data_IF_341433877625
#
_entry.id   IF_341433877625
#
_cell.length_a   1.000
_cell.length_b   1.000
_cell.length_c   1.000
_cell.angle_alpha   90.00
_cell.angle_beta   90.00
_cell.angle_gamma   90.00
#
_symmetry.space_group_name_H-M   'P 1'
#
loop_
_entity.id
_entity.type
_entity.pdbx_description
1 polymer ?
#
# COMPACT_ATOMS: atom_id res chain seq x y z
N UNK A 1 17.62 36.42 -15.10
CA UNK A 1 17.10 35.79 -14.36
C UNK A 1 15.16 36.09 -14.25
N UNK A 2 14.85 36.48 -15.31
CA UNK A 2 13.91 36.97 -15.87
C UNK A 2 13.07 35.96 -16.72
N UNK A 3 13.37 34.81 -17.23
CA UNK A 3 12.61 34.16 -18.17
C UNK A 3 11.96 33.10 -17.25
N UNK A 4 12.29 32.65 -15.84
CA UNK A 4 11.58 31.62 -15.09
C UNK A 4 9.90 32.49 -14.60
N UNK A 5 9.44 33.61 -14.56
CA UNK A 5 8.36 33.67 -14.02
C UNK A 5 7.15 33.99 -15.48
N UNK A 6 7.96 33.80 -16.61
CA UNK A 6 6.59 34.04 -17.62
C UNK A 6 6.21 32.80 -18.44
N UNK A 7 7.35 31.87 -18.46
CA UNK A 7 7.10 30.36 -18.56
C UNK A 7 6.36 29.78 -17.76
N UNK A 8 6.18 29.84 -16.02
CA UNK A 8 5.53 29.57 -15.32
C UNK A 8 3.99 30.06 -15.32
N UNK A 9 3.81 31.38 -15.62
CA UNK A 9 2.56 32.16 -15.62
C UNK A 9 1.89 31.36 -17.12
N UNK A 10 2.24 31.20 -18.19
CA UNK A 10 1.88 30.63 -19.22
C UNK A 10 1.77 29.54 -19.31
N UNK A 11 2.46 28.68 -18.53
CA UNK A 11 1.85 27.12 -17.67
C UNK A 11 0.41 26.83 -17.77
N UNK A 12 0.15 27.87 -16.47
CA UNK A 12 -0.56 28.52 -15.44
C UNK A 12 -1.74 28.28 -16.54
N UNK A 13 -1.77 29.20 -16.70
CA UNK A 13 -2.53 29.72 -17.89
C UNK A 13 -3.40 29.11 -18.87
N UNK A 14 -2.04 27.93 -19.45
CA UNK A 14 -3.09 26.77 -20.25
C UNK A 14 -3.46 25.86 -19.68
N UNK A 15 -3.44 25.46 -18.03
CA UNK A 15 -3.96 24.69 -17.47
C UNK A 15 -4.95 25.76 -17.38
N UNK A 16 -5.69 25.91 -16.63
CA UNK A 16 -6.86 27.07 -16.33
C UNK A 16 -7.47 26.66 -17.47
N UNK A 17 -7.09 27.35 -19.02
CA UNK A 17 -7.59 27.04 -20.46
C UNK A 17 -8.45 25.98 -20.62
N UNK A 18 -7.36 24.55 -19.69
CA UNK A 18 -7.73 23.29 -20.24
C UNK A 18 -8.84 22.65 -19.60
N UNK A 19 -8.75 23.48 -18.15
CA UNK A 19 -10.17 23.13 -17.17
C UNK A 19 -11.41 23.70 -17.35
N UNK A 20 -11.46 25.18 -17.80
CA UNK A 20 -12.22 25.71 -18.17
C UNK A 20 -12.88 25.20 -19.21
N UNK A 21 -12.61 24.97 -20.30
CA UNK A 21 -12.89 24.35 -21.72
C UNK A 21 -13.88 23.74 -21.50
N UNK A 22 -13.87 22.64 -20.78
CA UNK A 22 -14.76 21.76 -21.05
C UNK A 22 -16.18 21.99 -20.04
N UNK A 23 -16.03 23.50 -19.43
CA UNK A 23 -16.84 23.94 -18.53
C UNK A 23 -17.82 24.78 -19.85
N UNK A 24 -17.21 25.23 -20.58
CA UNK A 24 -17.51 26.57 -21.35
C UNK A 24 -17.98 25.53 -22.24
N UNK A 25 -18.11 24.30 -22.63
CA UNK A 25 -18.59 23.69 -24.03
C UNK A 25 -20.14 22.90 -22.82
N UNK A 26 -19.52 22.50 -22.03
CA UNK A 26 -20.81 22.22 -21.07
C UNK A 26 -21.93 23.09 -20.93
N UNK A 27 -21.89 24.26 -20.63
CA UNK A 27 -22.76 25.54 -20.91
C UNK A 27 -23.52 26.10 -21.95
N UNK A 28 -22.36 26.13 -22.62
CA UNK A 28 -22.45 26.96 -23.91
C UNK A 28 -22.71 26.04 -25.36
N UNK A 29 -21.85 25.22 -25.45
CA UNK A 29 -21.99 24.13 -26.88
C UNK A 29 -22.78 23.40 -26.66
N UNK A 30 -23.64 22.82 -25.35
CA UNK A 30 -24.01 21.81 -25.09
C UNK A 30 -23.43 20.39 -24.57
N UNK A 31 -22.15 20.15 -24.55
CA UNK A 31 -21.45 19.14 -24.18
C UNK A 31 -21.59 18.13 -22.88
N UNK A 32 -21.62 16.98 -22.96
CA UNK A 32 -22.29 16.29 -21.70
C UNK A 32 -21.04 16.06 -20.60
N UNK A 33 -22.13 17.25 -19.69
CA UNK A 33 -21.60 16.82 -18.47
C UNK A 33 -21.17 15.83 -17.32
N UNK A 34 -22.40 14.63 -17.92
CA UNK A 34 -22.31 13.27 -17.34
C UNK A 34 -20.83 12.49 -18.15
N UNK A 35 -20.47 13.18 -19.23
CA UNK A 35 -18.99 12.29 -20.08
C UNK A 35 -17.76 12.62 -19.44
N UNK A 36 -17.78 14.23 -19.44
CA UNK A 36 -16.87 15.01 -18.47
C UNK A 36 -16.47 14.31 -17.25
N UNK A 37 -17.78 14.38 -16.32
CA UNK A 37 -17.35 14.16 -14.78
C UNK A 37 -16.90 12.27 -15.12
N UNK A 38 -17.25 11.76 -15.84
CA UNK A 38 -16.54 10.26 -16.08
C UNK A 38 -14.99 10.44 -16.26
N UNK A 39 -15.00 11.15 -17.56
CA UNK A 39 -13.36 11.47 -17.68
C UNK A 39 -12.23 11.94 -17.08
N UNK A 40 -12.93 13.11 -16.24
CA UNK A 40 -12.23 13.74 -15.10
C UNK A 40 -11.84 12.51 -13.68
N UNK A 41 -12.83 11.91 -13.44
CA UNK A 41 -12.74 11.08 -12.04
C UNK A 41 -11.93 9.91 -12.56
N UNK A 42 -11.56 9.28 -14.10
CA UNK A 42 -10.52 8.35 -14.38
C UNK A 42 -9.24 8.91 -14.55
N UNK A 43 -8.93 10.52 -14.82
CA UNK A 43 -8.01 11.38 -14.71
C UNK A 43 -7.32 11.03 -13.35
N UNK A 44 -7.97 11.44 -12.06
CA UNK A 44 -7.67 11.37 -10.97
C UNK A 44 -7.19 9.67 -10.58
N UNK A 45 -7.99 8.94 -10.87
CA UNK A 45 -7.58 7.89 -10.62
C UNK A 45 -6.51 6.93 -11.41
N UNK A 46 -6.41 7.47 -12.28
CA UNK A 46 -5.04 6.79 -13.19
C UNK A 46 -3.75 7.85 -12.60
N UNK A 47 -3.68 9.07 -11.99
CA UNK A 47 -2.73 9.62 -11.50
C UNK A 47 -2.50 9.05 -10.74
N UNK A 48 -2.90 8.08 -9.57
CA UNK A 48 -2.46 7.42 -8.54
C UNK A 48 -1.57 6.16 -8.39
N UNK A 49 -1.94 5.38 -9.60
CA UNK A 49 -0.93 4.18 -9.84
C UNK A 49 0.04 4.97 -10.43
N UNK A 50 0.33 6.02 -11.51
CA UNK A 50 1.26 6.35 -11.82
C UNK A 50 2.38 7.00 -10.67
N UNK A 51 1.32 7.92 -9.88
CA UNK A 51 2.54 8.77 -8.87
C UNK A 51 3.26 7.54 -7.93
N UNK A 52 2.31 5.86 -7.55
CA UNK A 52 2.75 5.01 -7.03
C UNK A 52 4.18 4.06 -7.74
N UNK A 53 4.24 4.11 -9.22
CA UNK A 53 4.85 3.69 -10.23
C UNK A 53 6.18 4.77 -9.98
N UNK A 54 6.07 6.11 -10.26
CA UNK A 54 7.31 7.11 -9.57
C UNK A 54 7.81 6.51 -8.62
N UNK A 55 7.14 6.94 -7.65
CA UNK A 55 8.05 6.82 -6.16
C UNK A 55 8.61 5.77 -6.31
N UNK A 56 8.12 4.67 -7.06
CA UNK A 56 9.63 3.01 -7.12
C UNK A 56 11.10 3.82 -7.17
N UNK A 57 10.82 4.94 -8.03
CA UNK A 57 12.36 4.94 -8.67
C UNK A 57 12.74 6.69 -7.94
N UNK A 58 11.94 7.09 -6.90
CA UNK A 58 12.04 8.24 -5.63
C UNK A 58 13.65 7.91 -5.47
N UNK A 59 14.62 8.52 -5.36
CA UNK A 59 16.14 8.05 -5.06
C UNK A 59 16.06 8.94 -3.71
N UNK A 60 15.42 10.05 -3.12
CA UNK A 60 15.72 10.46 -1.87
C UNK A 60 14.66 9.71 -1.05
N UNK A 61 15.58 9.56 0.15
CA UNK A 61 14.73 8.63 1.35
C UNK A 61 13.70 9.21 2.16
N UNK A 62 12.61 9.02 2.41
CA UNK A 62 11.55 10.08 3.05
C UNK A 62 11.89 10.44 3.90
N UNK A 63 11.51 11.13 4.86
CA UNK A 63 11.84 11.59 6.45
C UNK A 63 11.47 10.54 7.23
N UNK A 64 12.29 10.18 8.20
CA UNK A 64 11.99 8.75 8.62
C UNK A 64 11.58 9.16 10.67
N UNK A 65 11.45 10.28 10.89
CA UNK A 65 10.98 10.96 12.18
C UNK A 65 9.33 10.86 11.99
N UNK A 66 8.94 11.91 10.58
CA UNK A 66 8.09 11.65 10.23
C UNK A 66 6.91 10.56 10.00
N UNK A 67 7.68 9.12 9.77
CA UNK A 67 7.16 8.18 9.60
C UNK A 67 6.76 7.42 10.90
N UNK A 68 7.29 8.05 12.11
CA UNK A 68 7.49 7.48 13.59
C UNK A 68 5.96 8.38 14.23
N UNK A 69 5.98 9.84 13.63
CA UNK A 69 4.73 10.53 14.01
C UNK A 69 3.50 9.88 13.59
N UNK A 70 3.76 9.38 12.36
CA UNK A 70 2.26 9.31 11.45
C UNK A 70 1.91 7.86 12.87
N UNK A 71 2.45 7.51 13.18
CA UNK A 71 2.03 6.04 14.03
C UNK A 71 1.70 6.21 15.42
N UNK A 72 1.59 7.87 15.82
CA UNK A 72 1.24 8.20 17.11
C UNK A 72 0.00 8.60 17.19
N UNK A 73 -0.34 8.75 15.87
CA UNK A 73 -1.93 9.76 15.98
C UNK A 73 -2.93 9.33 14.98
N UNK A 74 -2.17 8.22 14.47
CA UNK A 74 -3.89 7.30 13.82
C UNK A 74 -4.22 5.76 14.53
N UNK A 75 -5.11 5.81 14.92
CA UNK A 75 -5.37 4.68 15.90
C UNK A 75 -4.62 3.34 15.25
N UNK A 76 -3.99 2.67 15.69
CA UNK A 76 -3.49 1.43 15.45
C UNK A 76 -4.30 0.80 14.22
N UNK A 77 -4.16 0.41 13.03
CA UNK A 77 -4.98 -0.39 12.44
C UNK A 77 -4.58 -1.79 13.11
N UNK A 78 -5.86 -2.60 12.91
CA UNK A 78 -5.66 -4.12 13.54
C UNK A 78 -4.55 -4.98 13.13
N UNK A 79 -3.95 -4.79 11.78
CA UNK A 79 -3.16 -5.08 11.53
C UNK A 79 -1.72 -4.68 11.38
N UNK A 80 -1.49 -3.09 12.05
CA UNK A 80 -0.23 -2.61 12.84
C UNK A 80 0.12 -2.84 14.05
N UNK A 81 -0.77 -3.45 14.86
CA UNK A 81 -0.56 -3.50 16.02
C UNK A 81 -0.15 -4.90 16.60
N UNK A 82 0.07 -5.69 15.14
CA UNK A 82 0.79 -7.44 15.29
C UNK A 82 1.84 -6.72 14.46
N UNK A 83 2.75 -6.37 15.43
CA UNK A 83 4.32 -6.42 15.04
C UNK A 83 4.61 -5.55 13.39
N UNK A 84 4.18 -4.65 13.43
CA UNK A 84 4.94 -4.01 12.39
C UNK A 84 6.05 -3.55 13.05
N UNK A 85 7.68 -3.96 12.45
CA UNK A 85 8.58 -4.05 12.66
C UNK A 85 9.06 -2.39 12.43
N UNK A 86 8.93 -1.23 13.83
CA UNK A 86 8.84 0.07 13.66
C UNK A 86 10.49 -0.15 14.18
N UNK A 87 11.15 -0.29 13.16
CA UNK A 87 13.15 -0.42 13.36
C UNK A 87 13.41 -0.83 11.88
N UNK A 88 14.93 -0.79 11.67
CA UNK A 88 15.31 -1.04 11.01
C UNK A 88 15.19 -2.58 10.23
N UNK A 89 14.35 -3.35 10.41
CA UNK A 89 13.76 -4.29 9.60
C UNK A 89 12.60 -3.68 9.09
N UNK A 90 11.90 -2.17 8.97
CA UNK A 90 10.81 -2.07 8.51
C UNK A 90 11.43 -1.78 6.63
N UNK A 91 10.70 -2.26 6.09
CA UNK A 91 10.84 -2.01 4.64
C UNK A 91 11.07 -0.68 3.89
N UNK A 92 10.30 -0.22 5.02
CA UNK A 92 10.70 2.06 4.62
C UNK A 92 11.90 2.30 4.63
N UNK A 93 13.27 1.33 5.30
CA UNK A 93 13.97 2.02 5.77
C UNK A 93 14.96 1.08 5.35
N UNK A 94 14.87 0.36 4.46
CA UNK A 94 15.86 -0.72 3.48
C UNK A 94 16.71 0.05 2.95
N UNK A 95 17.68 -0.55 2.66
CA UNK A 95 19.11 0.66 1.71
C UNK A 95 19.17 -0.59 0.81
N UNK A 96 19.82 -0.06 -0.25
CA UNK A 96 20.05 -0.10 -1.33
C UNK A 96 18.76 -0.31 -2.69
N UNK A 97 19.23 -0.61 -3.74
CA UNK A 97 18.68 -0.66 -4.96
C UNK A 97 18.95 -1.48 -5.86
N UNK A 98 17.76 -1.85 -6.47
CA UNK A 98 17.50 -3.05 -7.43
C UNK A 98 17.84 -2.63 -9.34
N UNK A 99 18.45 -2.52 -9.89
CA UNK A 99 18.32 -2.52 -11.44
C UNK A 99 17.71 -3.40 -11.90
N UNK A 100 16.72 -2.95 -12.70
CA UNK A 100 15.50 -3.86 -13.21
C UNK A 100 15.89 -4.11 -14.67
N UNK A 101 16.47 -2.90 -15.31
CA UNK A 101 16.71 -2.97 -17.00
C UNK A 101 17.39 -1.36 -16.77
N UNK A 102 18.55 -1.89 -17.97
CA UNK A 102 19.71 -0.75 -18.11
C UNK A 102 19.47 0.67 -18.53
N UNK A 103 18.19 0.27 -18.99
CA UNK A 103 17.65 1.80 -19.67
C UNK A 103 16.52 2.47 -18.37
N UNK A 104 16.57 1.89 -16.96
CA UNK A 104 15.49 2.66 -16.58
C UNK A 104 16.31 3.02 -15.01
N UNK A 105 16.47 3.67 -14.46
CA UNK A 105 16.89 4.23 -13.14
C UNK A 105 16.73 2.62 -12.22
N UNK A 106 17.03 2.55 -11.08
CA UNK A 106 17.04 1.47 -10.06
C UNK A 106 15.96 1.57 -9.51
N UNK A 107 14.98 0.51 -8.88
CA UNK A 107 14.40 0.48 -8.34
C UNK A 107 14.52 0.19 -6.45
N UNK A 108 13.79 1.24 -5.91
CA UNK A 108 14.20 1.15 -4.78
C UNK A 108 13.29 0.76 -3.71
N UNK A 109 13.53 -0.58 -3.03
CA UNK A 109 12.22 -2.01 -2.20
C UNK A 109 11.78 -0.99 -1.35
N UNK A 110 12.61 -0.21 -0.53
CA UNK A 110 11.85 0.90 0.49
C UNK A 110 10.46 1.88 0.10
N UNK A 111 10.85 1.82 -1.48
CA UNK A 111 9.67 2.53 -1.86
C UNK A 111 7.99 1.91 -2.00
N UNK A 112 8.31 0.93 -1.74
CA UNK A 112 6.91 -0.06 -2.42
C UNK A 112 6.35 0.13 -1.29
N UNK A 113 6.00 0.37 -0.15
CA UNK A 113 5.25 0.61 0.40
C UNK A 113 4.37 1.86 0.45
N UNK A 114 4.91 2.51 -0.25
CA UNK A 114 4.24 4.00 -1.11
C UNK A 114 3.45 3.78 -2.00
N UNK A 115 3.97 2.85 -3.17
CA UNK A 115 3.28 2.44 -4.15
C UNK A 115 2.22 2.06 -3.92
N UNK A 116 1.96 0.93 -2.60
CA UNK A 116 1.20 0.28 -2.24
C UNK A 116 -0.11 0.80 -2.08
N UNK A 117 0.41 2.00 -1.31
CA UNK A 117 -0.75 2.86 -0.51
C UNK A 117 -1.58 3.93 -1.54
N UNK A 118 -0.71 4.06 -2.85
CA UNK A 118 -1.18 4.83 -4.27
C UNK A 118 -2.22 3.94 -4.68
N UNK A 119 -1.78 2.81 -4.87
CA UNK A 119 -2.78 1.46 -5.22
C UNK A 119 -4.04 1.39 -4.66
N UNK A 120 -3.74 1.40 -3.28
CA UNK A 120 -4.79 1.35 -2.28
C UNK A 120 -5.88 2.51 -2.36
N UNK A 121 -5.51 3.50 -2.51
CA UNK A 121 -6.41 4.70 -2.58
C UNK A 121 -6.95 4.62 -4.11
N UNK A 122 -5.89 4.56 -5.16
CA UNK A 122 -6.70 4.30 -6.24
C UNK A 122 -7.30 3.76 -6.59
N UNK A 123 -7.49 2.06 -6.10
CA UNK A 123 -8.80 1.59 -5.59
C UNK A 123 -9.94 1.98 -4.82
N UNK A 124 -9.79 2.53 -3.63
CA UNK A 124 -10.45 3.47 -2.93
C UNK A 124 -11.49 4.52 -3.48
N UNK A 125 -10.63 5.54 -4.64
CA UNK A 125 -10.96 6.64 -5.29
C UNK A 125 -12.16 5.94 -6.38
N UNK A 126 -11.42 4.66 -7.19
CA UNK A 126 -12.48 3.97 -7.90
C UNK A 126 -13.97 3.49 -7.48
N UNK A 127 -13.58 2.83 -6.25
CA UNK A 127 -15.14 2.76 -5.20
C UNK A 127 -16.05 3.89 -5.15
N UNK A 128 -15.39 4.87 -5.29
CA UNK A 128 -16.32 6.23 -4.33
C UNK A 128 -16.82 6.83 -6.02
N UNK A 129 -16.20 6.66 -6.30
CA UNK A 129 -16.31 7.00 -8.00
C UNK A 129 -17.27 6.59 -8.64
N UNK A 130 -17.24 5.37 -8.92
CA UNK A 130 -18.50 4.33 -9.70
C UNK A 130 -19.75 4.33 -8.52
N UNK A 131 -19.36 4.39 -7.15
CA UNK A 131 -20.53 4.57 -6.29
C UNK A 131 -21.48 5.67 -6.54
N UNK A 132 -20.80 7.06 -6.56
CA UNK A 132 -21.32 8.43 -7.09
C UNK A 132 -21.80 8.45 -8.21
N UNK A 133 -20.96 8.44 -9.24
CA UNK A 133 -21.61 8.69 -10.49
C UNK A 133 -21.97 7.70 -11.74
N UNK A 134 -22.24 6.27 -10.90
CA UNK A 134 -23.58 5.46 -11.42
C UNK A 134 -24.87 6.03 -11.01
N UNK A 135 -25.59 6.79 -9.92
CA UNK A 135 -26.41 7.32 -9.56
C UNK A 135 -26.99 8.44 -10.86
N UNK A 136 -25.93 8.84 -11.23
CA UNK A 136 -26.03 10.06 -12.98
C UNK A 136 -26.12 9.31 -14.45
N UNK A 137 -25.52 8.28 -14.37
CA UNK A 137 -24.73 7.66 -16.08
C UNK A 137 -24.34 6.44 -15.47
N UNK A 138 -24.43 5.51 -16.65
CA UNK A 138 -23.92 4.22 -16.67
C UNK A 138 -22.66 4.66 -16.70
N UNK A 139 -21.97 4.42 -16.08
CA UNK A 139 -20.23 4.40 -16.16
C UNK A 139 -19.45 3.30 -16.78
N UNK A 140 -19.95 2.21 -16.86
CA UNK A 140 -19.44 1.15 -17.98
C UNK A 140 -19.60 1.63 -18.76
N UNK A 141 -21.37 1.54 -19.50
CA UNK A 141 -21.41 2.05 -20.86
C UNK A 141 -20.90 3.44 -21.50
N UNK A 142 -20.56 4.14 -20.27
CA UNK A 142 -19.96 5.57 -21.15
C UNK A 142 -18.57 5.39 -21.42
N UNK A 143 -17.82 4.61 -20.70
CA UNK A 143 -16.68 4.13 -21.06
C UNK A 143 -16.32 2.81 -22.13
N UNK A 144 -17.57 2.36 -22.38
CA UNK A 144 -17.63 1.57 -23.66
C UNK A 144 -17.48 2.08 -24.93
N UNK A 145 -17.75 3.74 -24.74
CA UNK A 145 -18.58 4.21 -25.61
C UNK A 145 -17.30 4.93 -26.37
N UNK A 146 -17.09 4.68 -28.04
CA UNK A 146 -15.45 4.20 -28.68
C UNK A 146 -14.94 6.05 -28.62
N UNK A 147 -15.57 7.00 -27.86
CA UNK A 147 -15.09 8.29 -28.26
C UNK A 147 -14.57 8.55 -26.56
N UNK A 148 -15.04 7.84 -25.69
CA UNK A 148 -14.57 8.16 -24.39
C UNK A 148 -13.47 6.96 -24.70
N UNK A 149 -14.05 5.68 -24.73
CA UNK A 149 -12.41 4.90 -24.83
C UNK A 149 -11.24 5.53 -25.14
N UNK A 150 -11.11 5.76 -26.33
CA UNK A 150 -9.88 6.81 -27.07
C UNK A 150 -9.60 7.86 -26.04
N UNK A 151 -10.16 8.43 -25.62
CA UNK A 151 -10.03 9.46 -24.73
C UNK A 151 -9.42 9.13 -23.62
N UNK A 152 -9.59 8.12 -22.93
CA UNK A 152 -9.14 7.34 -21.71
C UNK A 152 -7.69 6.53 -21.94
N UNK A 153 -7.78 6.48 -23.25
CA UNK A 153 -6.32 5.85 -23.80
C UNK A 153 -5.51 6.76 -24.07
N UNK A 154 -6.10 7.78 -24.69
CA UNK A 154 -4.95 8.89 -25.05
C UNK A 154 -4.66 9.36 -24.02
N UNK A 155 -5.57 9.78 -22.32
CA UNK A 155 -5.04 10.39 -21.21
C UNK A 155 -3.68 9.45 -20.68
N UNK A 156 -4.17 7.66 -20.49
CA UNK A 156 -3.34 7.03 -20.33
C UNK A 156 -1.60 7.14 -21.11
N UNK A 157 -1.62 7.59 -22.35
CA UNK A 157 -0.63 7.70 -23.22
C UNK A 157 -0.07 9.06 -22.90
N UNK A 158 -0.65 10.26 -22.80
CA UNK A 158 -0.24 11.63 -22.57
C UNK A 158 1.00 11.24 -20.78
N UNK A 159 0.09 10.90 -20.13
CA UNK A 159 0.33 10.69 -18.36
C UNK A 159 1.53 9.81 -18.68
N UNK A 160 1.93 8.65 -19.57
CA UNK A 160 3.25 8.06 -19.61
C UNK A 160 4.20 8.83 -20.23
N UNK A 161 4.11 9.44 -21.48
CA UNK A 161 5.02 10.66 -22.17
C UNK A 161 5.54 11.83 -21.17
N UNK A 162 4.34 11.94 -20.16
CA UNK A 162 4.17 12.87 -19.11
C UNK A 162 5.22 12.41 -18.22
N UNK A 163 5.17 11.48 -18.01
CA UNK A 163 6.17 10.63 -16.88
C UNK A 163 7.76 10.63 -17.19
N UNK A 164 7.85 9.92 -18.60
CA UNK A 164 8.81 9.77 -19.15
C UNK A 164 9.67 11.07 -19.57
N UNK A 165 8.96 12.02 -19.83
CA UNK A 165 10.12 13.49 -20.01
C UNK A 165 10.14 14.52 -19.15
N UNK A 166 9.17 14.49 -18.24
CA UNK A 166 9.60 15.29 -17.28
C UNK A 166 9.88 14.88 -15.68
N UNK A 167 9.97 13.52 -15.24
CA UNK A 167 10.42 12.70 -14.17
C UNK A 167 11.72 11.76 -14.32
N UNK A 168 11.77 11.47 -15.46
CA UNK A 168 13.10 10.00 -15.95
C UNK A 168 13.67 11.09 -16.72
N UNK A 169 13.62 11.56 -18.01
CA UNK A 169 14.42 12.61 -18.74
C UNK A 169 15.17 13.42 -17.92
N UNK A 170 14.20 14.36 -17.28
CA UNK A 170 14.43 15.60 -16.23
C UNK A 170 15.49 15.28 -14.95
N UNK A 171 15.69 13.89 -14.73
CA UNK A 171 16.02 13.51 -13.69
C UNK A 171 15.52 13.82 -11.71
N UNK A 172 14.44 14.21 -12.47
CA UNK A 172 13.58 14.73 -10.87
C UNK A 172 13.33 13.54 -10.17
N UNK A 173 12.98 12.68 -10.69
CA UNK A 173 13.72 11.17 -9.79
C UNK A 173 14.66 11.13 -8.71
N UNK A 174 15.68 11.75 -8.98
CA UNK A 174 17.14 12.38 -8.29
C UNK A 174 16.86 12.90 -6.96
N UNK A 175 15.96 14.16 -7.40
CA UNK A 175 15.74 14.85 -6.43
C UNK A 175 14.33 14.92 -5.15
N UNK A 176 13.43 13.33 -5.31
CA UNK A 176 11.58 13.13 -5.72
C UNK A 176 12.15 12.42 -4.15
N UNK A 177 11.49 12.80 -3.21
CA UNK A 177 11.03 11.52 -2.52
C UNK A 177 9.90 10.89 -2.77
N UNK A 178 9.72 9.63 -2.07
CA UNK A 178 8.61 8.46 -2.43
C UNK A 178 7.21 9.29 -1.95
N UNK A 179 7.38 9.68 -1.08
CA UNK A 179 6.21 10.43 -0.08
C UNK A 179 5.98 12.20 -0.68
N UNK A 180 6.53 12.96 -0.90
CA UNK A 180 5.58 13.97 -1.62
C UNK A 180 5.03 13.31 -2.96
N UNK A 181 5.14 12.66 -3.73
CA UNK A 181 5.05 12.15 -5.28
C UNK A 181 3.50 11.86 -4.95
N UNK A 182 4.01 10.84 -3.79
CA UNK A 182 2.27 9.94 -3.93
C UNK A 182 1.62 11.01 -2.91
N UNK A 183 1.64 11.71 -2.07
CA UNK A 183 0.97 12.38 -1.14
C UNK A 183 0.63 13.80 -2.00
N UNK A 184 1.11 14.22 -2.62
CA UNK A 184 0.00 15.16 -4.12
C UNK A 184 -0.73 14.87 -4.52
N UNK A 185 -0.71 13.55 -5.18
CA UNK A 185 -1.21 12.72 -5.91
C UNK A 185 -2.31 12.43 -5.36
N UNK A 186 -2.61 11.88 -3.91
CA UNK A 186 -3.76 11.24 -2.84
C UNK A 186 -4.25 12.35 -2.43
N UNK A 187 -3.74 13.64 -2.39
CA UNK A 187 -4.42 14.30 -1.49
C UNK A 187 -5.21 15.52 -2.38
N UNK A 188 -4.84 15.14 -3.72
CA UNK A 188 -5.61 16.05 -5.19
C UNK A 188 -6.71 15.14 -4.94
N UNK A 189 -6.66 13.44 -5.23
CA UNK A 189 -7.46 12.40 -5.28
C UNK A 189 -8.40 12.47 -4.53
N UNK A 190 -8.71 13.17 -2.71
CA UNK A 190 -9.16 12.72 -1.78
C UNK A 190 -9.81 13.78 -1.86
N UNK A 191 -9.72 14.79 -1.81
CA UNK A 191 -10.65 16.11 -2.23
C UNK A 191 -11.59 15.90 -3.19
N UNK A 192 -11.39 15.59 -4.18
CA UNK A 192 -12.06 15.71 -5.40
C UNK A 192 -12.95 14.45 -4.87
N UNK A 193 -12.73 13.38 -4.59
CA UNK A 193 -13.56 12.42 -3.45
C UNK A 193 -14.60 12.95 -2.68
N UNK A 194 -13.95 13.73 -1.49
CA UNK A 194 -15.15 14.05 -1.07
C UNK A 194 -15.43 15.22 -1.19
N UNK A 195 -15.34 16.15 -2.49
CA UNK A 195 -16.44 16.84 -2.81
C UNK A 195 -17.19 16.60 -3.90
N UNK A 196 -17.16 15.26 -4.47
CA UNK A 196 -18.06 14.87 -5.30
C UNK A 196 -18.92 14.20 -4.50
N UNK A 197 -18.27 13.41 -3.21
CA UNK A 197 -19.26 13.15 -2.35
C UNK A 197 -20.31 13.79 -2.04
N UNK A 198 -20.19 14.73 -1.44
CA UNK A 198 -20.71 16.16 -0.94
C UNK A 198 -21.91 16.56 -2.05
N UNK A 199 -21.50 17.02 -3.60
CA UNK A 199 -21.89 17.23 -4.92
C UNK A 199 -23.47 16.28 -5.37
N UNK A 200 -23.38 15.20 -4.58
CA UNK A 200 -24.72 13.57 -4.91
C UNK A 200 -25.70 14.57 -4.46
N UNK A 201 -25.63 16.00 -3.95
CA UNK A 201 -27.34 16.82 -3.78
C UNK A 201 -27.72 17.59 -4.95
N UNK A 202 -26.07 18.10 -5.29
CA UNK A 202 -26.37 19.10 -6.70
C UNK A 202 -26.88 18.38 -8.05
N UNK A 203 -26.45 17.37 -8.21
CA UNK A 203 -26.74 16.48 -9.68
C UNK A 203 -25.17 16.87 -10.61
N UNK A 204 -25.36 16.54 -11.99
CA UNK A 204 -23.59 16.09 -12.88
C UNK A 204 -23.40 17.47 -13.02
N UNK A 205 -24.20 18.40 -13.17
CA UNK A 205 -23.34 19.75 -13.51
C UNK A 205 -23.21 20.59 -12.43
N UNK A 206 -23.32 20.36 -11.10
CA UNK A 206 -23.20 20.63 -9.70
C UNK A 206 -21.37 19.78 -9.27
N UNK A 207 -21.58 18.76 -9.92
CA UNK A 207 -20.80 17.97 -9.48
C UNK A 207 -19.24 17.93 -10.19
N UNK A 208 -19.41 18.62 -11.79
CA UNK A 208 -18.58 19.04 -12.47
C UNK A 208 -18.12 20.12 -11.75
N UNK A 209 -18.96 21.40 -11.81
CA UNK A 209 -18.70 22.41 -11.24
C UNK A 209 -17.59 22.41 -10.20
N UNK A 210 -18.07 21.83 -8.91
CA UNK A 210 -17.06 21.99 -7.81
C UNK A 210 -15.75 20.92 -8.75
N UNK A 211 -15.99 19.72 -9.13
CA UNK A 211 -14.83 18.79 -9.21
C UNK A 211 -13.77 19.91 -10.15
N UNK A 212 -14.20 20.59 -11.04
CA UNK A 212 -12.95 21.41 -11.63
C UNK A 212 -12.69 22.94 -10.49
N UNK A 213 -13.24 23.26 -9.76
CA UNK A 213 -13.56 24.55 -8.60
C UNK A 213 -12.18 23.51 -7.68
N UNK A 214 -11.96 22.37 -7.04
CA UNK A 214 -11.13 21.91 -6.92
C UNK A 214 -9.81 21.73 -7.29
N UNK A 215 -10.22 21.00 -8.41
CA UNK A 215 -8.32 20.74 -9.07
C UNK A 215 -8.10 22.37 -9.77
N UNK A 216 -8.86 23.26 -9.83
CA UNK A 216 -8.34 24.93 -10.22
C UNK A 216 -7.45 24.79 -8.90
N UNK A 217 -8.18 25.20 -7.71
CA UNK A 217 -7.66 25.46 -6.43
C UNK A 217 -6.34 24.46 -6.03
N UNK A 218 -6.15 23.19 -6.31
CA UNK A 218 -4.94 22.33 -6.03
C UNK A 218 -3.55 22.99 -7.09
N UNK A 219 -3.89 23.53 -7.93
CA UNK A 219 -3.07 23.63 -9.36
C UNK A 219 -2.66 25.19 -8.67
N UNK A 220 -3.35 25.92 -8.41
CA UNK A 220 -3.30 27.53 -7.74
C UNK A 220 -2.40 27.15 -6.36
N UNK A 221 -3.19 26.59 -5.83
CA UNK A 221 -1.87 26.41 -4.55
C UNK A 221 -0.55 25.47 -4.31
N UNK A 222 -0.65 24.86 -5.76
CA UNK A 222 1.36 24.86 -6.74
C UNK A 222 1.43 25.28 -7.07
N UNK A 223 1.39 26.49 -7.83
CA UNK A 223 1.68 27.92 -8.51
C UNK A 223 2.01 28.55 -7.37
N UNK A 224 1.48 28.99 -6.23
CA UNK A 224 1.65 29.74 -5.44
C UNK A 224 2.51 29.22 -4.38
N UNK A 225 3.29 28.15 -4.54
CA UNK A 225 4.56 27.48 -4.14
C UNK A 225 4.49 27.43 -2.59
N UNK A 226 3.17 27.65 -2.26
CA UNK A 226 2.52 26.88 -0.69
C UNK A 226 2.86 25.63 -0.47
N UNK A 227 2.12 24.84 -1.73
CA UNK A 227 2.90 23.37 -1.37
C UNK A 227 4.53 22.83 -1.86
N UNK A 228 5.04 23.64 -1.51
CA UNK A 228 6.08 23.01 -1.77
C UNK A 228 6.86 23.09 -0.56
N UNK A 229 6.31 21.54 0.24
CA UNK A 229 7.39 21.25 1.51
C UNK A 229 8.76 21.45 1.43
N UNK A 230 9.46 21.72 2.63
CA UNK A 230 10.85 21.95 2.10
C UNK A 230 11.45 21.18 1.72
N UNK A 231 11.98 20.82 0.90
CA UNK A 231 13.09 19.60 0.26
C UNK A 231 13.97 19.29 1.35
N UNK A 232 14.34 20.35 2.21
CA UNK A 232 15.58 19.71 3.31
C UNK A 232 14.48 19.52 4.18
N UNK A 233 13.32 19.38 4.64
CA UNK A 233 12.70 18.93 6.18
C UNK A 233 12.23 17.21 5.61
N UNK A 234 12.18 17.21 4.21
CA UNK A 234 11.75 16.02 4.05
C UNK A 234 12.70 15.18 3.81
N UNK A 235 14.30 15.25 3.76
CA UNK A 235 15.19 14.09 3.61
C UNK A 235 15.57 13.42 5.13
N UNK A 236 15.37 12.03 5.04
CA UNK A 236 15.79 11.25 6.27
C UNK A 236 17.00 10.62 6.02
N UNK A 237 17.95 11.18 6.52
CA UNK A 237 19.06 9.79 6.86
C UNK A 237 19.78 8.81 7.59
N UNK A 238 19.58 7.90 7.11
CA UNK A 238 19.85 7.02 8.00
C UNK A 238 21.03 6.76 8.25
N UNK A 239 21.47 6.57 9.54
CA UNK A 239 22.93 6.48 9.76
C UNK A 239 23.75 5.40 9.19
N UNK A 240 25.24 5.71 8.94
CA UNK A 240 25.80 4.43 8.19
C UNK A 240 25.77 3.11 8.97
N UNK A 241 25.87 2.06 8.82
CA UNK A 241 26.26 0.59 8.96
C UNK A 241 27.65 0.28 9.01
N UNK A 242 28.21 0.24 10.39
CA UNK A 242 29.11 -0.39 10.30
C UNK A 242 28.97 -1.60 10.83
N UNK A 243 29.64 -2.37 9.49
CA UNK A 243 29.61 -3.97 9.90
C UNK A 243 30.78 -4.28 9.52
N UNK A 244 31.47 -5.69 10.33
CA UNK A 244 32.82 -6.39 9.94
C UNK A 244 32.25 -6.72 8.25
N UNK A 245 33.80 -6.32 7.99
CA UNK A 245 33.90 -6.75 6.02
C UNK A 245 35.34 -7.76 6.37
N UNK A 246 34.02 -9.08 6.89
CA UNK A 246 34.79 -10.04 7.59
C UNK A 246 33.80 -11.18 6.88
N UNK A 247 34.15 -12.35 6.05
CA UNK A 247 33.05 -13.76 5.35
C UNK A 247 32.38 -14.04 6.59
N UNK A 248 31.20 -14.53 6.45
CA UNK A 248 30.06 -14.55 7.48
C UNK A 248 31.06 -16.58 8.55
N UNK A 249 31.11 -16.66 9.24
CA UNK A 249 31.12 -17.61 9.97
C UNK A 249 29.65 -18.44 10.24
N UNK A 250 28.57 -18.03 10.56
CA UNK A 250 27.54 -18.40 10.08
C UNK A 250 26.28 -18.02 9.50
N UNK A 251 25.37 -18.61 8.49
CA UNK A 251 24.76 -18.18 8.27
C UNK A 251 23.19 -18.57 8.49
N UNK A 252 21.81 -17.51 8.43
CA UNK A 252 21.08 -18.57 8.46
C UNK A 252 19.56 -17.88 7.99
N UNK A 253 19.25 -18.36 6.88
CA UNK A 253 17.88 -18.00 6.14
C UNK A 253 16.52 -18.04 6.49
N UNK A 254 15.80 -16.79 6.49
CA UNK A 254 14.10 -17.24 6.57
C UNK A 254 13.83 -18.47 5.64
N UNK A 255 12.94 -19.35 6.56
CA UNK A 255 12.30 -20.47 5.52
C UNK A 255 10.83 -19.54 4.76
N UNK A 256 11.73 -20.01 3.04
CA UNK A 256 10.87 -19.37 2.05
C UNK A 256 9.39 -20.17 2.38
N UNK A 257 9.10 -21.03 2.44
CA UNK A 257 7.41 -21.54 2.81
C UNK A 257 6.78 -20.77 3.71
N UNK A 258 7.10 -20.44 4.60
CA UNK A 258 6.84 -19.94 6.03
C UNK A 258 7.03 -18.25 5.40
N UNK A 259 7.59 -17.51 4.90
CA UNK A 259 7.45 -16.33 4.58
C UNK A 259 6.48 -16.32 3.14
N UNK A 260 6.38 -16.89 2.37
CA UNK A 260 5.42 -16.89 1.45
C UNK A 260 3.88 -17.23 2.11
N UNK A 261 3.92 -17.94 3.13
CA UNK A 261 2.49 -18.47 3.52
C UNK A 261 2.09 -17.50 4.08
N UNK A 262 2.84 -16.25 5.11
CA UNK A 262 2.83 -15.32 6.14
C UNK A 262 2.25 -14.53 5.08
N UNK A 263 3.03 -13.76 4.09
CA UNK A 263 3.09 -12.80 3.13
C UNK A 263 1.72 -12.75 2.47
N UNK A 264 0.79 -14.20 2.21
CA UNK A 264 -0.19 -14.29 1.65
C UNK A 264 -1.24 -14.58 2.60
N UNK A 265 -1.25 -14.67 3.88
CA UNK A 265 -1.75 -14.95 4.74
C UNK A 265 -1.95 -13.22 5.23
N UNK A 266 -0.99 -11.86 5.37
CA UNK A 266 -1.02 -10.82 5.26
C UNK A 266 -1.87 -10.05 4.44
N UNK A 267 -1.22 -10.21 3.01
CA UNK A 267 -2.11 -9.99 2.06
C UNK A 267 -3.48 -10.10 2.06
N UNK A 268 -3.85 -11.03 2.57
CA UNK A 268 -5.32 -11.73 2.68
C UNK A 268 -6.01 -10.96 3.58
N UNK A 269 -5.64 -10.82 4.78
CA UNK A 269 -6.17 -10.01 5.78
C UNK A 269 -6.10 -8.39 5.51
N UNK A 270 -5.11 -7.74 4.77
CA UNK A 270 -4.89 -6.37 4.30
C UNK A 270 -6.17 -6.35 3.30
N UNK A 271 -6.17 -7.30 2.28
CA UNK A 271 -7.51 -7.21 1.06
C UNK A 271 -8.90 -6.91 1.57
N UNK A 272 -8.73 -7.69 2.91
CA UNK A 272 -10.16 -7.58 3.55
C UNK A 272 -10.50 -6.35 4.56
N UNK A 273 -9.46 -5.67 4.83
CA UNK A 273 -9.50 -4.48 5.83
C UNK A 273 -10.04 -2.93 4.76
N UNK A 274 -10.30 -3.36 3.84
CA UNK A 274 -10.38 -2.21 2.22
C UNK A 274 -11.87 -2.98 2.00
N UNK A 275 -12.47 -3.90 2.55
CA UNK A 275 -13.66 -4.58 2.79
C UNK A 275 -14.84 -3.23 1.76
N UNK A 276 -15.10 -2.42 2.55
CA UNK A 276 -16.19 -1.36 2.53
C UNK A 276 -16.12 -0.74 1.07
N UNK A 277 -14.56 -0.25 0.50
CA UNK A 277 -14.61 0.26 -0.62
C UNK A 277 -15.08 -0.84 -1.95
N UNK A 278 -14.97 -1.77 -1.97
CA UNK A 278 -15.48 -3.01 -2.89
C UNK A 278 -16.68 -3.24 -2.87
N UNK A 279 -17.66 -3.01 -1.74
CA UNK A 279 -19.56 -2.50 -1.82
C UNK A 279 -19.57 -1.76 -2.50
N UNK A 280 -18.86 -0.25 -2.54
CA UNK A 280 -19.13 0.93 -3.53
C UNK A 280 -18.86 0.45 -4.53
N UNK A 281 -17.59 -0.21 -5.26
CA UNK A 281 -17.49 -0.14 -6.37
C UNK A 281 -18.31 -1.47 -6.91
N UNK A 282 -19.36 -2.75 -5.88
CA UNK A 282 -19.99 -3.26 -6.69
C UNK A 282 -21.92 -2.84 -7.00
N UNK A 283 -21.83 -1.65 -5.70
CA UNK A 283 -22.67 -1.08 -6.29
C UNK A 283 -22.74 -0.41 -7.30
N UNK A 284 -21.46 0.58 -7.48
CA UNK A 284 -21.56 1.52 -8.48
C UNK A 284 -21.71 0.61 -9.71
N UNK A 285 -21.22 -0.67 -9.89
CA UNK A 285 -21.27 -1.51 -11.40
C UNK A 285 -22.16 -2.10 -11.61
N UNK A 286 -22.95 -2.73 -10.28
CA UNK A 286 -24.59 -3.76 -10.53
C UNK A 286 -25.41 -2.00 -10.95
N UNK A 287 -25.57 -0.81 -10.37
CA UNK A 287 -26.38 0.26 -10.71
C UNK A 287 -26.22 0.37 -12.29
N UNK A 288 -24.94 -0.05 -12.77
CA UNK A 288 -24.72 0.13 -14.39
C UNK A 288 -24.96 -0.77 -15.72
N UNK A 289 -24.41 -1.06 -16.01
CA UNK A 289 -24.61 -1.91 -17.22
C UNK A 289 -24.07 -3.28 -17.09
N UNK A 290 -23.31 -3.39 -15.93
CA UNK A 290 -22.26 -4.52 -15.69
C UNK A 290 -23.41 -5.67 -14.67
N UNK A 291 -23.08 -6.57 -15.42
CA UNK A 291 -23.92 -7.52 -14.78
C UNK A 291 -23.73 -8.40 -13.48
N UNK A 292 -24.30 -8.59 -12.05
CA UNK A 292 -23.77 -8.70 -11.12
C UNK A 292 -22.82 -9.47 -10.93
N UNK A 293 -22.52 -10.75 -11.45
CA UNK A 293 -21.68 -11.74 -11.61
C UNK A 293 -20.71 -11.33 -11.95
N UNK A 294 -20.21 -10.46 -12.69
CA UNK A 294 -19.24 -9.54 -12.84
C UNK A 294 -18.90 -8.89 -11.98
N UNK A 295 -19.55 -7.82 -11.66
CA UNK A 295 -19.07 -6.86 -11.09
C UNK A 295 -18.73 -7.68 -9.34
N UNK A 296 -19.61 -8.87 -8.74
CA UNK A 296 -18.77 -9.61 -7.80
C UNK A 296 -17.58 -9.99 -8.56
N UNK A 297 -16.67 -10.80 -9.19
CA UNK A 297 -15.49 -11.29 -9.33
C UNK A 297 -14.87 -10.48 -9.47
N UNK A 298 -14.94 -8.73 -10.14
CA UNK A 298 -13.79 -7.66 -10.41
C UNK A 298 -13.74 -6.98 -8.66
N UNK A 299 -15.39 -6.83 -8.01
CA UNK A 299 -15.22 -6.25 -6.84
C UNK A 299 -14.21 -7.05 -5.63
N UNK A 300 -14.60 -8.33 -5.36
CA UNK A 300 -14.50 -9.36 -4.72
C UNK A 300 -13.31 -10.51 -5.41
N UNK A 301 -12.85 -10.34 -6.06
CA UNK A 301 -12.08 -11.32 -6.63
C UNK A 301 -10.98 -10.30 -6.65
N UNK A 302 -11.06 -9.66 -8.34
CA UNK A 302 -9.86 -8.84 -8.73
C UNK A 302 -9.23 -7.68 -8.12
N UNK A 303 -9.90 -6.80 -7.54
CA UNK A 303 -9.47 -6.09 -6.93
C UNK A 303 -8.78 -6.44 -5.46
N UNK A 304 -9.28 -7.30 -4.60
CA UNK A 304 -8.68 -7.42 -3.24
C UNK A 304 -7.76 -8.61 -3.03
N UNK A 305 -7.88 -9.32 -4.59
CA UNK A 305 -6.50 -9.65 -4.99
C UNK A 305 -5.04 -9.06 -5.63
N UNK A 306 -5.76 -7.82 -6.42
CA UNK A 306 -4.10 -6.85 -6.50
C UNK A 306 -4.08 -6.12 -5.18
N UNK A 307 -4.82 -5.80 -4.47
CA UNK A 307 -3.96 -4.95 -3.21
C UNK A 307 -3.73 -6.18 -2.45
N UNK A 308 -3.97 -7.31 -2.15
CA UNK A 308 -3.52 -8.43 -1.51
C UNK A 308 -2.21 -9.06 -2.26
N UNK A 309 -2.32 -8.96 -3.20
CA UNK A 309 -1.11 -9.38 -3.81
C UNK A 309 -0.07 -8.32 -3.07
N UNK A 310 -0.07 -6.85 -3.55
CA UNK A 310 0.66 -5.87 -3.64
C UNK A 310 1.45 -5.88 -1.96
N UNK A 311 0.21 -6.20 -0.69
CA UNK A 311 0.69 -6.51 0.62
C UNK A 311 1.41 -7.65 1.01
N UNK A 312 1.40 -8.75 0.24
CA UNK A 312 2.28 -10.28 -0.17
C UNK A 312 3.48 -9.94 -0.53
N UNK A 313 3.41 -9.41 -1.47
CA UNK A 313 4.93 -8.59 -2.37
C UNK A 313 5.40 -7.53 -1.09
N UNK A 314 5.09 -6.52 -0.43
CA UNK A 314 5.33 -5.91 0.31
C UNK A 314 6.18 -6.47 1.64
N UNK A 315 5.61 -7.75 1.88
CA UNK A 315 5.65 -8.62 3.32
C UNK A 315 7.15 -9.55 2.69
N UNK A 316 7.34 -10.30 1.21
CA UNK A 316 8.19 -11.13 1.11
C UNK A 316 9.13 -10.20 0.44
N UNK A 317 9.16 -8.97 0.50
CA UNK A 317 10.34 -7.61 0.12
C UNK A 317 11.31 -7.84 1.59
N UNK A 318 10.18 -7.67 2.87
CA UNK A 318 10.52 -7.53 3.96
C UNK A 318 11.61 -8.69 4.65
N UNK A 319 11.27 -9.88 4.43
CA UNK A 319 11.98 -11.00 5.28
C UNK A 319 12.20 -12.25 4.18
N UNK A 320 11.95 -11.95 3.02
CA UNK A 320 12.18 -13.20 2.05
C UNK A 320 13.73 -12.99 1.76
N UNK A 321 14.25 -12.27 1.09
CA UNK A 321 15.81 -11.98 0.91
C UNK A 321 16.53 -11.55 1.52
N UNK A 322 16.08 -11.68 3.17
CA UNK A 322 17.37 -11.82 4.46
C UNK A 322 18.02 -12.24 4.11
N UNK A 323 19.43 -12.42 5.17
CA UNK A 323 19.88 -13.56 5.27
C UNK A 323 21.18 -12.68 6.50
N UNK A 324 20.72 -13.68 7.89
CA UNK A 324 20.80 -13.31 9.06
C UNK A 324 22.38 -13.72 9.46
N UNK A 325 23.82 -13.23 9.67
CA UNK A 325 24.78 -13.64 9.15
C UNK A 325 25.69 -13.43 10.71
N UNK A 326 26.20 -14.27 11.12
CA UNK A 326 27.63 -13.52 12.25
C UNK A 326 29.03 -13.28 11.64
N UNK A 327 29.28 -12.50 11.64
CA UNK A 327 30.27 -11.32 11.22
C UNK A 327 31.05 -10.73 12.29
N UNK A 328 32.11 -11.48 12.99
CA UNK A 328 33.11 -11.66 14.25
C UNK A 328 31.95 -11.75 14.72
N UNK A 329 32.37 -10.62 15.95
CA UNK A 329 31.23 -9.99 16.82
C UNK A 329 30.85 -9.44 16.49
N UNK A 330 29.86 -9.16 15.28
CA UNK A 330 28.09 -8.89 14.94
C UNK A 330 27.57 -9.87 14.24
N UNK A 331 25.97 -9.66 14.71
CA UNK A 331 24.64 -9.94 14.08
C UNK A 331 24.56 -9.33 13.31
N UNK A 332 24.44 -9.93 11.91
CA UNK A 332 24.39 -8.57 10.66
C UNK A 332 23.31 -9.04 9.69
N UNK A 333 22.30 -8.55 9.13
CA UNK A 333 21.20 -8.62 8.39
C UNK A 333 21.84 -8.09 7.46
N UNK A 334 22.10 -9.13 6.37
CA UNK A 334 22.42 -8.83 5.08
C UNK A 334 21.39 -9.12 4.14
N UNK A 335 21.37 -8.59 2.60
CA UNK A 335 20.35 -8.39 2.14
C UNK A 335 20.38 -9.09 0.70
N UNK A 336 20.40 -9.84 0.14
CA UNK A 336 20.50 -10.95 -1.05
C UNK A 336 20.47 -10.22 -2.42
N UNK A 337 18.52 -9.48 -2.19
CA UNK A 337 18.70 -8.71 -3.57
C UNK A 337 19.18 -7.34 -3.50
N UNK A 338 19.20 -6.87 -2.50
CA UNK A 338 20.06 -5.64 -2.77
C UNK A 338 21.47 -5.45 -2.50
N UNK A 339 22.44 -6.55 -2.51
CA UNK A 339 23.68 -6.92 -1.91
C UNK A 339 24.34 -5.82 -0.98
N UNK A 340 23.55 -5.36 0.12
CA UNK A 340 23.79 -4.34 1.16
C UNK A 340 23.21 -5.11 2.75
N UNK A 341 24.21 -4.50 3.57
CA UNK A 341 23.66 -4.92 4.32
C UNK A 341 22.59 -3.77 5.08
N UNK A 342 21.90 -3.95 5.88
CA UNK A 342 20.66 -3.64 6.13
C UNK A 342 20.77 -2.82 7.41
N UNK A 343 21.46 -3.83 8.64
CA UNK A 343 21.90 -3.42 10.23
C UNK A 343 22.90 -4.50 10.62
N UNK A 344 23.63 -4.03 11.41
CA UNK A 344 24.58 -4.62 12.29
C UNK A 344 24.40 -4.16 13.83
N UNK A 345 24.32 -5.78 14.48
CA UNK A 345 24.93 -5.14 15.88
C UNK A 345 25.43 -6.00 16.75
N UNK A 346 26.85 -5.46 17.61
CA UNK A 346 27.36 -6.55 18.18
C UNK A 346 26.54 -7.51 19.13
N UNK A 347 26.66 -8.84 19.23
CA UNK A 347 26.52 -9.92 19.71
C UNK A 347 26.19 -9.35 21.79
N UNK A 348 27.00 -8.83 22.25
CA UNK A 348 27.30 -7.83 23.48
C UNK A 348 26.27 -6.88 23.40
N UNK A 349 25.73 -6.41 22.57
CA UNK A 349 24.59 -5.33 22.92
C UNK A 349 23.16 -5.77 21.85
N UNK A 350 22.77 -7.28 22.41
CA UNK A 350 21.88 -7.76 22.15
C UNK A 350 21.33 -7.75 23.66
N UNK A 351 20.29 -7.38 24.41
CA UNK A 351 20.31 -7.41 25.79
C UNK A 351 19.13 -8.84 25.80
N UNK A 352 18.34 -9.04 24.93
CA UNK A 352 17.23 -9.96 25.13
C UNK A 352 16.17 -9.99 24.06
N UNK A 353 16.27 -11.54 23.63
CA UNK A 353 15.58 -12.13 22.41
C UNK A 353 14.52 -12.71 22.83
N UNK A 354 13.22 -12.23 22.22
CA UNK A 354 11.92 -12.77 22.77
C UNK A 354 11.36 -13.59 21.53
N UNK A 355 10.97 -14.78 21.75
CA UNK A 355 10.09 -15.12 20.36
C UNK A 355 8.52 -14.53 20.30
N UNK A 356 8.29 -13.76 18.95
CA UNK A 356 7.09 -13.59 18.67
C UNK A 356 6.12 -14.33 18.98
N UNK A 357 5.26 -14.26 20.04
CA UNK A 357 4.05 -14.68 20.27
C UNK A 357 2.81 -14.06 19.42
N UNK A 358 2.63 -14.55 18.02
CA UNK A 358 1.23 -14.85 17.38
C UNK A 358 1.54 -14.58 16.11
N UNK A 359 2.32 -15.30 15.40
CA UNK A 359 2.64 -15.59 13.82
C UNK A 359 2.07 -17.31 13.75
N UNK A 360 0.57 -17.29 13.50
CA UNK A 360 -0.24 -18.27 12.82
C UNK A 360 0.66 -19.37 12.22
N UNK A 361 1.35 -18.78 11.17
CA UNK A 361 2.26 -19.63 10.00
C UNK A 361 3.28 -20.35 10.91
N UNK A 362 4.09 -19.47 12.07
CA UNK A 362 5.70 -20.01 12.28
C UNK A 362 4.97 -21.04 13.31
N UNK A 363 3.98 -20.93 14.12
CA UNK A 363 3.26 -22.04 14.92
C UNK A 363 3.39 -23.41 13.98
N UNK A 364 2.18 -23.11 12.90
CA UNK A 364 2.18 -24.31 11.58
C UNK A 364 2.86 -24.96 11.05
N UNK A 365 3.77 -24.18 10.98
CA UNK A 365 5.34 -24.79 10.25
C UNK A 365 6.34 -24.70 11.26
N UNK A 366 6.52 -24.72 12.41
CA UNK A 366 7.38 -25.15 13.48
C UNK A 366 8.36 -24.25 13.11
N UNK A 367 8.06 -22.62 12.34
CA UNK A 367 9.66 -21.69 12.45
C UNK A 367 9.31 -20.72 13.98
N UNK A 368 10.51 -19.85 13.70
CA UNK A 368 10.78 -18.87 14.75
C UNK A 368 10.62 -17.34 14.08
N UNK A 369 10.03 -16.33 14.64
CA UNK A 369 10.12 -15.35 14.54
C UNK A 369 10.82 -14.69 15.59
N UNK A 370 11.73 -14.22 16.20
CA UNK A 370 12.79 -13.36 17.16
C UNK A 370 12.53 -12.02 17.20
N UNK A 371 12.18 -11.65 18.01
CA UNK A 371 12.47 -9.80 18.36
C UNK A 371 13.42 -9.71 18.95
N UNK A 372 14.72 -8.93 18.84
CA UNK A 372 16.12 -8.79 19.29
C UNK A 372 16.17 -7.14 20.22
N UNK A 373 16.56 -6.78 21.54
CA UNK A 373 16.31 -5.63 21.90
C UNK A 373 17.83 -5.53 22.34
N UNK A 374 17.98 -4.25 21.83
CA UNK A 374 19.25 -4.15 22.28
C UNK A 374 19.63 -2.79 22.84
N UNK A 375 21.10 -2.42 23.16
CA UNK A 375 21.12 -1.52 24.96
C UNK A 375 21.53 -0.27 23.85
N UNK A 376 21.73 -0.11 23.00
CA UNK A 376 21.68 1.57 22.18
C UNK A 376 20.78 1.75 20.69
N UNK A 377 19.80 0.70 20.84
CA UNK A 377 18.78 0.61 19.65
C UNK A 377 17.63 1.14 20.34
N UNK A 378 16.76 2.50 20.04
CA UNK A 378 15.26 2.50 20.34
C UNK A 378 14.39 1.74 19.62
N UNK A 379 15.10 0.92 18.79
CA UNK A 379 14.09 0.15 18.29
C UNK A 379 14.80 -1.76 17.88
N UNK A 380 13.19 -2.66 17.88
CA UNK A 380 13.98 -4.00 18.71
C UNK A 380 14.50 -4.14 16.91
N UNK A 381 14.80 -5.62 16.55
CA UNK A 381 15.47 -6.03 14.89
C UNK A 381 14.76 -7.12 14.90
N UNK A 382 14.10 -7.33 14.17
CA UNK A 382 13.37 -8.95 13.81
C UNK A 382 14.14 -10.05 13.29
N UNK A 383 14.21 -11.11 13.69
CA UNK A 383 14.55 -12.02 13.06
C UNK A 383 13.77 -13.04 12.60
N UNK A 384 13.54 -12.90 11.15
CA UNK A 384 11.66 -13.57 11.21
C UNK A 384 12.12 -15.13 10.06
N UNK A 385 10.99 -15.80 10.42
CA UNK A 385 11.05 -17.34 10.20
C UNK A 385 11.97 -18.15 9.69
N UNK A 386 12.70 -18.42 11.38
CA UNK A 386 13.70 -19.40 11.56
C UNK A 386 13.11 -21.01 11.45
N UNK A 387 13.73 -21.82 10.69
CA UNK A 387 13.80 -23.25 10.84
C UNK A 387 14.34 -23.40 11.77
N UNK A 388 15.89 -23.25 11.23
CA UNK A 388 17.24 -23.92 12.10
C UNK A 388 17.28 -22.51 13.61
N UNK A 389 16.27 -22.46 13.99
CA UNK A 389 16.20 -21.54 15.21
C UNK A 389 17.02 -21.74 16.31
N UNK A 390 17.48 -23.21 16.54
CA UNK A 390 18.08 -23.64 17.64
C UNK A 390 20.16 -23.14 17.13
N UNK A 391 20.23 -23.28 15.77
CA UNK A 391 21.62 -23.07 15.30
C UNK A 391 21.43 -21.57 15.30
N UNK A 392 20.50 -20.55 15.10
CA UNK A 392 20.52 -19.34 15.06
C UNK A 392 20.60 -18.77 16.04
N UNK A 393 20.12 -19.56 17.27
CA UNK A 393 20.42 -19.12 19.18
C UNK A 393 21.83 -19.87 19.69
N UNK A 394 22.57 -20.54 19.06
CA UNK A 394 23.79 -20.70 19.28
C UNK A 394 24.91 -19.94 18.25
N UNK A 395 24.61 -19.88 17.41
CA UNK A 395 25.10 -18.76 16.49
C UNK A 395 25.70 -17.13 16.59
N UNK A 396 24.16 -16.98 17.45
CA UNK A 396 24.24 -15.47 17.32
C UNK A 396 24.33 -15.22 19.04
N UNK A 397 24.27 -16.12 19.36
CA UNK A 397 24.71 -16.32 21.05
C UNK A 397 23.69 -15.43 21.83
N UNK A 398 22.19 -15.63 21.26
CA UNK A 398 21.11 -14.94 21.47
C UNK A 398 20.44 -15.64 23.39
N UNK A 399 20.62 -14.73 23.66
CA UNK A 399 19.81 -14.89 25.11
C UNK A 399 17.81 -15.22 24.92
N UNK A 400 18.25 -15.92 25.03
CA UNK A 400 16.40 -16.44 24.60
C UNK A 400 16.05 -17.79 25.92
N UNK A 401 15.26 -16.64 26.49
CA UNK A 401 14.19 -17.53 27.94
C UNK A 401 13.39 -18.68 26.84
N UNK A 402 13.26 -18.91 26.28
CA UNK A 402 12.43 -19.75 25.50
C UNK A 402 12.48 -20.08 24.19
N UNK A 403 12.73 -20.96 23.14
CA UNK A 403 12.31 -20.94 22.14
C UNK A 403 10.47 -21.83 21.92
N UNK A 404 10.54 -22.38 22.61
CA UNK A 404 8.83 -23.02 22.97
C UNK A 404 7.94 -22.18 23.04
N UNK A 405 6.89 -21.90 21.90
CA UNK A 405 5.62 -21.21 22.17
C UNK A 405 4.91 -21.69 23.36
N UNK A 406 4.23 -20.70 23.93
CA UNK A 406 3.10 -20.50 24.84
C UNK A 406 2.24 -21.59 24.37
N UNK A 407 1.56 -22.69 25.44
CA UNK A 407 0.30 -23.05 25.03
C UNK A 407 -1.12 -22.44 24.23
N UNK A 408 -1.47 -22.98 23.33
CA UNK A 408 -2.79 -22.21 23.10
C UNK A 408 -4.20 -22.65 23.92
N UNK A 409 -4.70 -21.36 23.90
CA UNK A 409 -6.24 -21.76 24.90
C UNK A 409 -7.22 -22.20 23.60
N UNK A 410 -7.11 -23.93 23.98
CA UNK A 410 -7.79 -24.76 23.23
C UNK A 410 -9.52 -23.78 22.99
N UNK A 411 -9.96 -23.36 24.28
CA UNK A 411 -10.92 -22.99 23.84
C UNK A 411 -11.50 -22.33 23.07
N UNK A 412 -10.86 -20.75 23.25
CA UNK A 412 -10.66 -19.99 22.05
C UNK A 412 -10.41 -20.42 20.55
N UNK A 413 -9.70 -21.63 20.66
CA UNK A 413 -9.29 -21.81 19.06
C UNK A 413 -10.05 -22.75 18.62
N UNK A 414 -11.23 -23.07 19.48
CA UNK A 414 -12.30 -24.52 19.21
C UNK A 414 -13.42 -23.43 18.90
N UNK A 415 -13.48 -22.38 19.88
CA UNK A 415 -14.56 -20.76 19.35
C UNK A 415 -14.48 -20.22 17.58
N UNK A 416 -13.28 -19.94 17.18
CA UNK A 416 -12.98 -19.38 16.53
C UNK A 416 -12.97 -20.35 15.52
N UNK A 417 -12.67 -21.75 15.61
CA UNK A 417 -12.80 -22.82 14.54
C UNK A 417 -14.35 -22.98 14.41
N UNK A 418 -14.73 -22.83 15.08
CA UNK A 418 -16.66 -23.16 14.64
C UNK A 418 -17.52 -22.15 14.66
N UNK A 419 -17.13 -21.07 14.35
CA UNK A 419 -17.67 -19.87 14.26
C UNK A 419 -17.28 -19.90 12.99
N UNK A 420 -15.69 -19.97 12.35
CA UNK A 420 -15.34 -20.13 11.06
C UNK A 420 -16.09 -20.82 10.12
N UNK A 421 -16.14 -22.03 10.70
CA UNK A 421 -16.59 -23.36 10.06
C UNK A 421 -18.40 -22.88 9.62
N UNK A 422 -18.93 -22.12 10.95
CA UNK A 422 -20.43 -22.05 10.47
C UNK A 422 -20.31 -21.30 9.64
N UNK A 423 -19.54 -20.30 9.70
CA UNK A 423 -19.59 -19.08 8.19
C UNK A 423 -19.95 -19.67 7.23
N UNK A 424 -18.43 -20.27 6.86
CA UNK A 424 -18.26 -21.20 5.79
C UNK A 424 -19.42 -21.90 4.91
N UNK A 425 -19.90 -22.85 5.73
CA UNK A 425 -21.12 -23.22 5.90
C UNK A 425 -22.34 -22.98 5.46
N UNK A 426 -22.49 -21.87 6.09
CA UNK A 426 -23.69 -20.97 5.85
C UNK A 426 -23.43 -20.00 4.55
N UNK A 427 -22.63 -19.96 3.65
CA UNK A 427 -22.18 -19.54 2.48
C UNK A 427 -21.94 -20.60 1.65
N UNK A 428 -21.50 -21.63 1.84
CA UNK A 428 -21.35 -22.95 0.77
C UNK A 428 -23.39 -23.14 0.59
N UNK A 429 -24.18 -22.79 1.44
CA UNK A 429 -25.39 -23.89 1.88
C UNK A 429 -26.11 -22.67 0.86
N UNK A 430 -25.95 -21.27 1.08
CA UNK A 430 -26.27 -19.77 0.48
C UNK A 430 -25.75 -20.56 -1.13
N UNK A 431 -25.04 -20.66 -1.77
CA UNK A 431 -24.39 -21.06 -2.53
C UNK A 431 -24.74 -22.37 -3.74
N UNK A 432 -25.22 -23.40 -3.08
CA UNK A 432 -26.57 -23.79 -3.47
C UNK A 432 -27.83 -23.86 -4.15
N UNK A 433 -28.41 -22.72 -3.15
CA UNK A 433 -29.77 -22.28 -3.20
C UNK A 433 -29.95 -20.76 -3.73
N UNK A 434 -29.23 -19.95 -3.30
CA UNK A 434 -29.10 -18.70 -4.03
C UNK A 434 -27.62 -18.03 -3.84
N UNK A 435 -26.97 -18.28 -5.34
CA UNK A 435 -25.81 -18.05 -5.33
C UNK A 435 -25.26 -16.51 -5.58
N UNK A 436 -26.40 -15.91 -6.08
CA UNK A 436 -26.39 -14.34 -5.74
C UNK A 436 -26.24 -14.11 -4.31
N UNK A 437 -27.06 -14.33 -3.68
CA UNK A 437 -26.99 -14.29 -2.08
C UNK A 437 -25.65 -14.46 -1.66
N UNK A 438 -25.58 -16.00 -1.81
CA UNK A 438 -24.33 -16.69 -1.40
C UNK A 438 -22.95 -15.47 -1.80
N UNK A 439 -22.65 -15.05 -2.76
CA UNK A 439 -21.89 -13.89 -3.78
C UNK A 439 -21.74 -12.89 -2.24
N UNK A 440 -23.08 -11.86 -2.45
CA UNK A 440 -23.50 -10.74 -1.74
C UNK A 440 -22.98 -11.06 0.07
N UNK A 441 -23.02 -12.12 0.57
CA UNK A 441 -22.84 -12.89 1.82
C UNK A 441 -21.66 -13.08 2.42
N UNK A 442 -20.48 -13.75 1.34
CA UNK A 442 -19.07 -13.83 0.80
C UNK A 442 -18.30 -12.62 1.05
N UNK A 443 -19.09 -11.51 0.02
CA UNK A 443 -18.13 -10.57 0.04
C UNK A 443 -18.43 -9.40 0.88
N UNK A 444 -19.69 -9.33 1.75
CA UNK A 444 -20.04 -8.43 2.76
C UNK A 444 -19.19 -9.16 4.05
N UNK A 445 -19.94 -10.18 4.51
CA UNK A 445 -19.53 -10.99 5.72
C UNK A 445 -18.37 -11.46 5.66
N UNK A 446 -17.48 -11.77 4.47
CA UNK A 446 -15.86 -12.54 4.73
C UNK A 446 -15.19 -11.52 5.56
N UNK A 447 -15.10 -10.00 4.94
CA UNK A 447 -13.87 -9.15 5.89
C UNK A 447 -14.27 -8.92 7.15
N UNK A 448 -15.90 -8.89 7.76
CA UNK A 448 -15.73 -9.08 9.26
C UNK A 448 -15.91 -10.43 9.33
N UNK A 449 -15.59 -11.45 8.91
CA UNK A 449 -15.52 -12.86 9.34
C UNK A 449 -13.87 -13.06 9.31
N UNK A 450 -13.30 -12.27 8.75
CA UNK A 450 -12.04 -12.58 8.22
C UNK A 450 -11.30 -11.74 10.20
N UNK A 451 -11.51 -10.22 10.11
CA UNK A 451 -11.00 -9.60 11.24
C UNK A 451 -12.09 -10.30 12.65
N UNK A 452 -13.32 -10.50 12.98
CA UNK A 452 -13.32 -11.12 14.00
C UNK A 452 -12.51 -12.53 14.34
N UNK A 453 -12.63 -13.67 13.12
CA UNK A 453 -11.62 -14.32 13.68
C UNK A 453 -10.12 -14.31 13.45
N UNK A 454 -9.57 -13.01 13.41
CA UNK A 454 -7.88 -12.91 13.34
C UNK A 454 -8.16 -12.18 14.67
N UNK A 455 -9.17 -11.91 15.36
CA UNK A 455 -9.35 -11.14 17.15
C UNK A 455 -9.62 -12.45 17.60
N UNK A 456 -10.08 -13.13 17.48
CA UNK A 456 -10.36 -14.37 18.51
C UNK A 456 -9.36 -15.22 18.64
N UNK A 457 -8.39 -14.98 17.41
CA UNK A 457 -7.31 -15.96 17.40
C UNK A 457 -6.18 -15.30 18.78
N UNK A 458 -6.14 -13.92 18.63
CA UNK A 458 -5.63 -12.87 19.15
C UNK A 458 -5.84 -13.71 20.96
N UNK A 459 -7.28 -14.01 21.06
CA UNK A 459 -7.75 -14.33 22.35
C UNK A 459 -7.08 -15.57 22.63
N UNK A 460 -6.62 -16.51 21.79
CA UNK A 460 -5.47 -17.89 22.26
C UNK A 460 -4.85 -17.66 22.03
N UNK A 461 -4.13 -16.74 22.25
CA UNK A 461 -2.48 -16.37 22.68
C UNK A 461 -2.62 -16.16 23.78
N UNK A 462 -1.17 -16.83 24.40
CA UNK A 462 -1.16 -16.70 25.98
C UNK A 462 -1.06 -14.74 26.02
N UNK A 463 -1.56 -14.45 27.02
CA UNK A 463 -1.12 -12.97 27.81
C UNK A 463 0.00 -13.01 27.69
N UNK A 464 0.84 -12.38 27.05
CA UNK A 464 2.19 -12.17 27.32
C UNK A 464 2.36 -11.25 28.93
#
# INVERSE_FOLDING_TARGET
>A
MASRSNDSSAAFLVTVAANVVPLVGVFLLGWSARTFAVVYAVELVVALPFAGAKALFARRPPNYDELERSGEGDPPKSDERDGASVGPSDLRRRRGSVAIADSLPPVYPRNVPFASRAFGAAVSCTGVFLFVLSRFVDVPATLADPSVAASVVFLIVSHVGIVEREYFRRRRHEASTPRDVVASATTEAGLAAMVLMVTIVGGPAGALVAFVAVKLFAEWRGYRGEAAFDPEEGEGTLPPVAAPDVPPAAEVRPDRRSVRATALWRGATSAVGTGPVYLFAWAGLTAGSVGPVAATVICFGLLPAGVGGLKAVEYALTHGTLAYQRRDDAVVAYDDLTETVQWATPVDDVRDAEVREGELVDRARDTRTFSLTTFAGEHDRSVAHLREYGRAVEAFELSVETTAFGPLDRRAVGAAVAVGACGVAAVAGLASSAPTIAAIAAGFGGPFGVVTLGKAWRWALPAA
#
